data_IF_054454554412
#
_entry.id   IF_054454554412
#
_cell.length_a   1.000
_cell.length_b   1.000
_cell.length_c   1.000
_cell.angle_alpha   90.00
_cell.angle_beta   90.00
_cell.angle_gamma   90.00
#
_symmetry.space_group_name_H-M   'P 1'
#
loop_
_entity.id
_entity.type
_entity.pdbx_description
1 polymer ?
#
# COMPACT_ATOMS: atom_id res chain seq x y z
N UNK A 1 -12.85 -0.50 3.98
CA UNK A 1 -14.09 -1.12 2.80
C UNK A 1 -13.73 -1.71 1.67
N UNK A 2 -13.59 -2.55 0.95
CA UNK A 2 -13.45 -3.07 -0.66
C UNK A 2 -14.54 -2.37 -1.67
N UNK A 3 -14.01 -2.02 -2.94
CA UNK A 3 -15.19 -1.91 -3.54
C UNK A 3 -15.92 -3.07 -3.72
N UNK A 4 -17.24 -2.69 -3.78
CA UNK A 4 -18.18 -3.86 -4.29
C UNK A 4 -18.29 -4.93 -5.35
N UNK A 5 -18.15 -5.85 -5.45
CA UNK A 5 -18.56 -6.84 -6.42
C UNK A 5 -19.43 -5.97 -7.95
N UNK A 6 -20.32 -5.00 -8.06
CA UNK A 6 -21.04 -4.23 -8.63
C UNK A 6 -20.20 -3.71 -9.04
N UNK A 7 -19.55 -2.73 -8.17
CA UNK A 7 -19.18 -1.68 -8.72
C UNK A 7 -17.44 -2.20 -9.70
N UNK A 8 -16.47 -2.99 -9.04
CA UNK A 8 -15.55 -3.62 -9.55
C UNK A 8 -16.22 -3.69 -11.26
N UNK A 9 -17.58 -4.45 -11.65
CA UNK A 9 -17.77 -4.99 -12.46
C UNK A 9 -18.45 -4.04 -13.46
N UNK A 10 -18.66 -3.17 -12.79
CA UNK A 10 -19.30 -1.94 -13.78
C UNK A 10 -18.29 -0.45 -13.94
N UNK A 11 -16.93 -0.33 -13.01
CA UNK A 11 -16.18 0.58 -13.24
C UNK A 11 -14.37 0.21 -13.32
N UNK A 12 -14.24 -1.11 -13.03
CA UNK A 12 -13.00 -1.53 -13.23
C UNK A 12 -12.21 -1.28 -14.72
N UNK A 13 -13.25 -1.21 -15.86
CA UNK A 13 -12.48 -1.20 -16.60
C UNK A 13 -12.61 -0.01 -17.50
N UNK A 14 -13.63 1.04 -17.18
CA UNK A 14 -13.62 2.27 -17.54
C UNK A 14 -12.63 2.81 -17.24
N UNK A 15 -12.29 4.14 -18.44
CA UNK A 15 -11.37 5.01 -18.12
C UNK A 15 -12.15 6.16 -17.07
N UNK A 16 -10.96 6.27 -16.20
CA UNK A 16 -11.52 7.67 -14.44
C UNK A 16 -12.60 8.64 -15.49
N UNK A 17 -11.69 9.35 -16.21
CA UNK A 17 -12.19 10.45 -17.25
C UNK A 17 -14.12 10.33 -16.95
N UNK A 18 -14.22 8.74 -17.45
CA UNK A 18 -15.69 8.90 -18.22
C UNK A 18 -16.64 9.07 -16.95
N UNK A 19 -16.22 8.59 -15.76
CA UNK A 19 -17.62 8.10 -14.63
C UNK A 19 -17.09 9.64 -13.47
N UNK A 20 -15.92 9.34 -13.11
CA UNK A 20 -15.65 10.95 -12.18
C UNK A 20 -16.76 12.16 -12.44
N UNK A 21 -17.04 12.53 -14.03
CA UNK A 21 -18.24 13.41 -14.01
C UNK A 21 -19.46 13.59 -13.25
N UNK A 22 -19.62 11.93 -13.52
CA UNK A 22 -21.57 11.79 -13.34
C UNK A 22 -21.82 11.71 -11.60
N UNK A 23 -21.36 12.94 -10.60
CA UNK A 23 -21.71 13.07 -9.22
C UNK A 23 -21.48 12.06 -8.29
N UNK A 24 -20.57 11.45 -8.54
CA UNK A 24 -19.69 10.53 -6.75
C UNK A 24 -19.16 11.56 -5.83
N UNK A 25 -19.61 11.38 -4.67
CA UNK A 25 -18.80 12.08 -3.66
C UNK A 25 -17.22 11.20 -3.80
N UNK A 26 -16.51 12.51 -4.07
CA UNK A 26 -15.26 12.20 -4.63
C UNK A 26 -14.37 11.48 -3.87
N UNK A 27 -14.82 11.55 -2.46
CA UNK A 27 -14.12 11.03 -1.14
C UNK A 27 -13.89 9.49 -1.26
N UNK A 28 -14.91 8.99 -0.86
CA UNK A 28 -14.66 7.66 -0.52
C UNK A 28 -14.83 6.69 -1.93
N UNK A 29 -15.86 7.13 -2.92
CA UNK A 29 -15.46 5.94 -4.15
C UNK A 29 -14.04 6.41 -4.71
N UNK A 30 -13.17 7.42 -4.74
CA UNK A 30 -12.09 7.16 -5.14
C UNK A 30 -11.13 6.86 -4.44
N UNK A 31 -11.22 6.83 -3.19
CA UNK A 31 -10.21 6.17 -2.27
C UNK A 31 -10.45 4.50 -2.71
N UNK A 32 -11.69 3.65 -2.36
CA UNK A 32 -11.89 2.52 -3.00
C UNK A 32 -11.22 2.26 -4.06
N UNK A 33 -11.60 3.22 -5.43
CA UNK A 33 -10.97 2.79 -6.71
C UNK A 33 -9.41 2.68 -6.94
N UNK A 34 -8.68 3.73 -5.83
CA UNK A 34 -7.34 3.20 -5.78
C UNK A 34 -6.92 2.15 -4.98
N UNK A 35 -7.38 1.78 -3.63
CA UNK A 35 -6.96 0.27 -3.05
C UNK A 35 -7.19 -0.51 -4.48
N UNK A 36 -8.38 -0.14 -5.07
CA UNK A 36 -8.36 -1.31 -6.31
C UNK A 36 -7.46 -1.35 -7.09
N UNK A 37 -7.03 -0.14 -8.06
CA UNK A 37 -6.40 0.07 -9.18
C UNK A 37 -4.33 -0.25 -8.35
N UNK A 38 -4.82 -0.29 -7.37
CA UNK A 38 -3.29 -0.58 -6.57
C UNK A 38 -3.10 -1.63 -6.38
N UNK A 39 -4.21 -2.77 -5.97
CA UNK A 39 -4.09 -3.93 -5.45
C UNK A 39 -3.71 -4.93 -7.17
N UNK A 40 -4.34 -4.38 -8.60
CA UNK A 40 -4.13 -4.76 -9.45
C UNK A 40 -2.85 -4.23 -10.64
N UNK A 41 -2.43 -3.40 -9.94
CA UNK A 41 -1.41 -2.63 -10.50
C UNK A 41 -1.07 -1.58 -11.57
N UNK A 42 -2.05 -1.20 -11.46
CA UNK A 42 -2.80 0.00 -12.42
C UNK A 42 -1.97 1.25 -12.34
N UNK A 43 -1.26 1.56 -12.76
CA UNK A 43 0.20 2.66 -12.26
C UNK A 43 -0.88 4.07 -12.86
N UNK A 44 -1.46 3.90 -14.56
CA UNK A 44 -2.39 4.80 -15.32
C UNK A 44 -3.25 5.34 -14.30
N UNK A 45 -4.08 4.45 -13.92
CA UNK A 45 -5.50 4.57 -13.89
C UNK A 45 -5.34 5.31 -12.00
N UNK A 46 -3.91 4.58 -11.20
CA UNK A 46 -3.53 5.72 -10.23
C UNK A 46 -3.15 7.26 -10.13
N UNK A 47 -1.95 7.32 -11.47
CA UNK A 47 -2.13 8.63 -11.46
C UNK A 47 -2.92 9.22 -11.57
N UNK A 48 -3.98 9.02 -12.85
CA UNK A 48 -5.15 10.07 -12.95
C UNK A 48 -5.61 10.35 -11.90
N UNK A 49 -6.17 9.14 -10.90
CA UNK A 49 -6.70 9.50 -9.52
C UNK A 49 -6.47 10.23 -8.73
N UNK A 50 -5.05 9.96 -8.62
CA UNK A 50 -3.90 11.10 -7.58
C UNK A 50 -4.33 12.41 -8.45
N UNK A 51 -4.11 12.62 -9.59
CA UNK A 51 -3.87 14.34 -10.10
C UNK A 51 -5.54 14.90 -10.28
N UNK A 52 -6.39 14.21 -10.30
CA UNK A 52 -7.58 14.47 -10.50
C UNK A 52 -8.53 14.48 -9.21
N UNK A 53 -8.30 13.75 -7.76
CA UNK A 53 -9.44 13.74 -7.11
C UNK A 53 -8.34 14.07 -5.83
N UNK A 54 -8.72 14.51 -5.37
CA UNK A 54 -8.62 15.05 -3.53
C UNK A 54 -8.44 13.65 -2.47
N UNK A 55 -8.36 12.42 -3.15
CA UNK A 55 -8.59 11.50 -2.96
C UNK A 55 -7.04 10.84 -1.64
N UNK A 56 -6.52 11.06 -0.85
CA UNK A 56 -5.55 10.50 0.13
C UNK A 56 -5.54 9.04 0.05
N UNK A 57 -4.65 8.70 -0.30
CA UNK A 57 -4.22 7.81 -0.69
C UNK A 57 -4.25 6.91 0.90
N UNK A 58 -4.50 5.17 1.25
CA UNK A 58 -4.55 4.42 2.36
C UNK A 58 -3.26 3.40 2.88
N UNK A 59 -3.50 3.30 3.53
CA UNK A 59 -1.95 2.25 3.95
C UNK A 59 -2.90 1.15 3.21
N UNK A 60 -4.14 0.36 2.93
CA UNK A 60 -4.54 -0.42 2.20
C UNK A 60 -4.10 -0.18 1.06
N UNK A 61 -4.13 0.53 0.34
CA UNK A 61 -3.52 0.50 -1.18
C UNK A 61 -2.34 0.26 -1.43
N UNK A 62 -0.78 0.64 0.01
CA UNK A 62 0.53 -0.08 -0.70
C UNK A 62 0.33 -1.74 0.21
N UNK A 63 -0.23 -2.05 1.15
CA UNK A 63 -0.68 -2.92 1.50
C UNK A 63 -0.94 -4.11 0.13
N UNK A 64 -2.32 -3.64 -0.19
CA UNK A 64 -2.87 -4.36 -1.85
C UNK A 64 -1.89 -4.24 -3.08
N UNK A 65 -1.18 -3.51 -2.85
CA UNK A 65 0.21 -3.40 -3.36
C UNK A 65 1.39 -4.61 -3.92
N UNK A 66 1.44 -3.74 -2.26
CA UNK A 66 2.81 -4.88 -1.61
C UNK A 66 1.85 -6.62 -1.87
N UNK A 67 1.14 -6.83 -1.32
CA UNK A 67 0.31 -8.66 -1.52
C UNK A 67 0.32 -8.78 -2.32
N UNK A 68 -0.23 -8.28 -3.96
CA UNK A 68 -0.18 -8.45 -5.19
C UNK A 68 1.28 -8.49 -6.03
N UNK A 69 2.21 -8.00 -5.20
CA UNK A 69 3.75 -8.22 -6.02
C UNK A 69 3.92 -7.38 -6.89
N UNK A 70 3.02 -5.89 -6.85
CA UNK A 70 3.14 -4.94 -7.44
C UNK A 70 4.12 -4.05 -6.94
N UNK A 71 5.62 -3.91 -7.31
CA UNK A 71 6.46 -2.69 -6.75
C UNK A 71 6.64 -1.79 -7.46
N UNK A 72 6.26 -1.70 -8.69
CA UNK A 72 5.91 -0.41 -9.10
C UNK A 72 5.19 0.84 -8.38
N UNK A 73 4.20 0.41 -8.25
CA UNK A 73 2.49 1.17 -7.57
C UNK A 73 3.52 0.98 -6.26
N UNK A 74 3.94 0.17 -5.63
CA UNK A 74 4.45 0.83 -4.00
C UNK A 74 5.57 1.41 -4.18
N UNK A 75 6.15 1.22 -4.76
CA UNK A 75 7.60 2.60 -4.79
C UNK A 75 6.85 4.06 -5.24
N UNK A 76 6.03 4.16 -6.30
CA UNK A 76 4.88 5.22 -6.59
C UNK A 76 4.14 5.56 -5.19
N UNK A 77 3.39 5.17 -4.83
CA UNK A 77 3.01 5.54 -3.43
C UNK A 77 3.57 5.51 -2.44
N UNK A 78 4.85 5.21 -2.10
CA UNK A 78 5.52 5.87 -1.43
C UNK A 78 6.59 7.26 -1.26
N UNK A 79 7.12 7.22 -2.73
CA UNK A 79 7.62 8.82 -3.48
C UNK A 79 6.57 9.76 -3.17
N UNK A 80 5.72 9.03 -3.71
CA UNK A 80 4.23 9.78 -2.91
C UNK A 80 3.94 10.67 -1.76
N UNK A 81 3.84 9.84 -1.12
CA UNK A 81 4.26 10.16 0.70
C UNK A 81 4.88 10.73 1.03
N UNK A 82 6.19 10.57 0.42
CA UNK A 82 7.51 11.44 0.74
C UNK A 82 7.39 12.75 0.18
N UNK A 83 7.22 13.17 -0.93
CA UNK A 83 6.78 14.47 -1.55
C UNK A 83 5.19 15.49 -0.87
N UNK A 84 4.57 14.43 -0.16
CA UNK A 84 3.80 14.88 0.65
C UNK A 84 4.05 15.34 1.93
N UNK A 85 4.97 14.97 1.60
CA UNK A 85 5.65 15.06 3.39
C UNK A 85 6.57 16.77 3.08
N UNK A 86 7.18 16.78 1.92
CA UNK A 86 8.43 17.75 1.65
C UNK A 86 7.27 19.02 1.09
N UNK A 87 6.39 18.94 1.08
CA UNK A 87 5.09 20.02 1.15
C UNK A 87 4.63 20.57 2.13
N UNK A 88 4.62 19.97 3.01
CA UNK A 88 4.40 21.03 4.23
C UNK A 88 5.44 21.87 4.85
N UNK A 89 6.16 22.46 4.38
CA UNK A 89 7.22 23.61 4.69
C UNK A 89 5.95 24.44 4.93
N UNK A 90 5.72 25.00 6.16
CA UNK A 90 5.21 26.29 6.28
C UNK A 90 6.44 27.78 5.54
N UNK A 91 5.99 28.77 5.84
CA UNK A 91 7.23 29.78 5.33
C UNK A 91 8.02 30.01 6.53
N UNK A 92 8.38 29.30 7.65
CA UNK A 92 9.26 29.58 8.69
C UNK A 92 10.15 28.61 8.45
N UNK A 93 9.97 27.12 7.73
CA UNK A 93 10.92 26.28 7.71
C UNK A 93 11.33 25.29 8.49
N UNK A 94 9.91 25.50 9.23
CA UNK A 94 10.71 24.79 10.65
C UNK A 94 9.50 23.24 10.58
N UNK A 95 9.95 21.93 10.63
CA UNK A 95 9.61 20.88 10.32
C UNK A 95 8.13 20.88 11.66
N UNK A 96 7.12 21.47 11.53
CA UNK A 96 5.99 20.97 12.77
C UNK A 96 5.39 19.57 12.23
N UNK A 97 5.73 18.67 13.31
CA UNK A 97 4.71 17.32 13.30
C UNK A 97 3.19 18.00 13.28
N UNK A 98 2.53 18.13 12.11
CA UNK A 98 1.06 18.30 12.52
C UNK A 98 0.60 17.08 11.86
N UNK A 99 0.68 15.92 12.75
CA UNK A 99 -0.18 14.71 12.62
C UNK A 99 -0.99 15.43 14.16
N UNK A 100 -2.43 15.36 14.38
CA UNK A 100 -2.95 15.94 15.03
C UNK A 100 -3.81 17.04 14.48
N UNK A 101 -4.68 17.51 14.25
CA UNK A 101 -5.65 18.20 14.43
C UNK A 101 -7.03 17.91 13.76
N UNK A 102 -7.02 16.73 12.79
CA UNK A 102 -8.50 15.48 13.01
C UNK A 102 -8.32 14.32 13.42
N UNK A 103 -9.44 14.36 14.57
CA UNK A 103 -9.44 12.86 14.80
C UNK A 103 -9.78 11.47 14.28
N UNK A 104 -8.87 11.51 13.22
CA UNK A 104 -8.21 10.11 12.13
C UNK A 104 -6.68 10.73 12.40
N UNK A 105 -6.14 9.91 13.31
CA UNK A 105 -4.76 10.26 13.39
C UNK A 105 -3.86 8.92 12.74
N UNK A 106 -4.35 8.04 11.50
CA UNK A 106 -3.92 7.25 10.89
C UNK A 106 -2.68 8.38 10.23
N UNK A 107 -1.79 8.46 10.62
CA UNK A 107 -0.23 8.70 10.08
C UNK A 107 -0.48 7.36 9.21
N UNK A 108 0.24 7.61 8.37
CA UNK A 108 0.08 7.18 6.96
C UNK A 108 1.42 6.48 6.99
N UNK A 109 1.10 5.33 7.79
CA UNK A 109 2.38 4.14 8.43
C UNK A 109 1.85 3.19 7.73
N UNK A 110 2.68 2.42 6.72
CA UNK A 110 2.55 0.93 6.70
C UNK A 110 2.46 0.49 7.64
N UNK A 111 1.39 -0.49 7.57
CA UNK A 111 1.43 -1.63 8.59
C UNK A 111 2.40 -2.83 8.20
N UNK A 112 2.83 -3.62 9.06
CA UNK A 112 3.75 -5.50 8.68
C UNK A 112 2.86 -5.90 7.68
N UNK A 113 1.56 -5.86 7.70
CA UNK A 113 0.61 -6.38 6.03
C UNK A 113 1.22 -6.20 5.08
N UNK A 114 1.81 -4.68 4.63
CA UNK A 114 2.45 -4.87 3.30
C UNK A 114 3.55 -6.20 3.52
N UNK A 115 4.30 -5.96 3.96
CA UNK A 115 5.46 -7.46 4.28
C UNK A 115 5.15 -8.33 4.57
N UNK A 116 4.10 -8.89 5.34
CA UNK A 116 3.77 -9.88 5.61
C UNK A 116 2.54 -10.60 4.57
N UNK A 117 2.09 -9.83 3.56
CA UNK A 117 1.56 -10.13 2.68
C UNK A 117 2.42 -10.22 1.32
N UNK A 118 3.16 -9.44 1.00
CA UNK A 118 4.28 -9.76 0.11
C UNK A 118 4.87 -11.17 0.43
N UNK A 119 5.16 -11.32 1.46
CA UNK A 119 5.88 -12.57 2.01
C UNK A 119 4.86 -13.78 1.80
N UNK A 120 3.65 -13.86 2.06
CA UNK A 120 3.06 -14.61 2.06
C UNK A 120 2.54 -15.44 0.52
N UNK A 121 2.48 -14.16 -0.21
CA UNK A 121 2.40 -14.55 -1.84
C UNK A 121 3.85 -14.62 -2.65
N UNK A 122 4.97 -14.70 -1.64
CA UNK A 122 6.38 -14.99 -2.70
C UNK A 122 6.89 -14.04 -2.94
N UNK A 123 6.44 -12.49 -3.48
CA UNK A 123 7.01 -11.60 -3.76
C UNK A 123 8.25 -11.08 -2.94
N UNK A 124 9.34 -11.86 -3.15
CA UNK A 124 10.75 -11.18 -2.75
C UNK A 124 11.00 -10.57 -3.04
N UNK A 125 10.82 -9.80 -4.48
CA UNK A 125 11.44 -8.46 -4.78
C UNK A 125 10.68 -6.65 -4.09
N UNK A 126 8.99 -7.46 -3.98
CA UNK A 126 8.58 -6.63 -2.53
C UNK A 126 9.24 -6.53 -1.52
N UNK A 127 9.01 -7.91 -0.61
CA UNK A 127 9.78 -7.78 0.62
C UNK A 127 11.31 -7.27 0.98
N UNK A 128 12.34 -6.96 -0.53
CA UNK A 128 13.78 -6.59 -0.21
C UNK A 128 13.38 -5.31 -0.56
N UNK A 129 12.46 -4.53 -0.72
CA UNK A 129 12.10 -2.98 -1.10
C UNK A 129 11.91 -2.70 0.11
N UNK A 130 10.80 -3.01 0.86
CA UNK A 130 9.90 -3.13 1.52
C UNK A 130 10.83 -2.53 3.03
N UNK A 131 11.79 -3.52 2.91
CA UNK A 131 12.69 -3.70 4.22
C UNK A 131 13.83 -2.41 4.08
N UNK A 132 14.27 -2.27 3.12
CA UNK A 132 15.44 -1.22 3.08
C UNK A 132 15.07 -0.10 3.07
N UNK A 133 13.48 0.32 2.78
CA UNK A 133 12.80 1.49 2.97
C UNK A 133 11.91 1.60 4.15
N UNK A 134 11.38 0.69 4.97
CA UNK A 134 10.62 1.19 5.41
C UNK A 134 11.08 0.85 7.42
N UNK A 135 10.66 1.05 8.28
CA UNK A 135 11.30 0.83 9.51
C UNK A 135 10.41 0.30 10.33
N UNK A 136 8.78 -0.19 10.01
CA UNK A 136 8.00 -0.84 10.47
C UNK A 136 7.76 -2.72 10.58
N UNK A 137 9.18 -2.93 9.53
CA UNK A 137 9.47 -4.72 9.64
C UNK A 137 8.29 -5.36 8.62
N UNK A 138 8.01 -6.45 9.76
CA UNK A 138 7.31 -7.78 9.14
C UNK A 138 6.97 -8.35 10.87
N UNK A 139 6.04 -8.95 10.72
CA UNK A 139 5.36 -9.84 11.99
C UNK A 139 6.39 -11.29 11.48
N UNK A 140 6.31 -12.36 12.40
CA UNK A 140 6.12 -13.63 12.22
C UNK A 140 5.48 -14.52 11.55
N UNK A 141 4.12 -13.85 11.30
CA UNK A 141 3.22 -14.47 10.08
C UNK A 141 4.23 -14.23 8.77
N UNK A 142 4.59 -13.30 8.40
CA UNK A 142 5.70 -13.22 7.19
C UNK A 142 6.64 -14.59 7.10
N UNK A 143 6.84 -15.19 7.54
CA UNK A 143 7.67 -16.35 7.93
C UNK A 143 6.51 -17.70 7.49
N UNK A 144 6.13 -17.93 8.46
CA UNK A 144 5.40 -18.60 8.42
C UNK A 144 3.85 -19.01 7.22
N UNK A 145 3.60 -17.63 6.52
CA UNK A 145 2.98 -18.02 5.81
C UNK A 145 3.77 -18.32 4.67
N UNK A 146 4.84 -17.94 4.50
CA UNK A 146 5.78 -17.70 3.03
C UNK A 146 6.32 -19.52 3.37
N UNK A 147 6.81 -20.06 4.45
CA UNK A 147 6.88 -21.65 4.84
C UNK A 147 5.84 -22.35 4.11
N UNK A 148 4.49 -22.01 4.64
CA UNK A 148 3.50 -22.62 4.36
C UNK A 148 2.94 -22.80 2.64
N UNK A 149 3.30 -21.86 2.13
CA UNK A 149 3.22 -21.49 0.73
C UNK A 149 4.54 -22.37 -0.31
N UNK A 150 5.29 -22.33 0.45
CA UNK A 150 7.00 -22.94 -0.18
C UNK A 150 7.17 -22.00 -0.82
N UNK A 151 7.68 -20.68 -0.38
CA UNK A 151 8.06 -19.40 -0.94
C UNK A 151 9.52 -19.57 -0.39
N UNK A 152 10.16 -20.44 -0.55
CA UNK A 152 11.59 -20.64 0.13
C UNK A 152 12.13 -19.84 -0.55
N UNK A 153 12.53 -18.59 -0.77
CA UNK A 153 13.14 -17.93 -1.40
C UNK A 153 13.49 -16.36 -0.77
N UNK A 154 11.74 -16.44 0.06
CA UNK A 154 11.64 -15.49 0.63
C UNK A 154 11.64 -15.90 2.23
N UNK A 155 11.22 -17.18 2.74
CA UNK A 155 12.07 -17.64 3.75
C UNK A 155 13.66 -17.43 4.38
N UNK A 156 13.58 -17.56 3.17
CA UNK A 156 16.09 -17.86 3.51
C UNK A 156 16.16 -16.53 3.46
N UNK A 157 15.29 -15.31 3.04
CA UNK A 157 15.69 -14.21 3.04
C UNK A 157 15.73 -13.36 4.29
N UNK A 158 14.34 -13.86 4.50
CA UNK A 158 13.48 -13.17 6.19
C UNK A 158 14.68 -13.90 7.21
N UNK A 159 14.99 -15.20 7.21
CA UNK A 159 15.71 -15.34 7.90
C UNK A 159 17.15 -15.07 8.60
N UNK A 160 17.52 -14.79 6.95
CA UNK A 160 19.56 -14.44 6.75
C UNK A 160 19.38 -12.69 7.14
N UNK A 161 18.11 -11.84 6.83
CA UNK A 161 17.92 -10.09 7.49
C UNK A 161 17.06 -9.74 8.41
N UNK A 162 16.35 -10.52 8.69
CA UNK A 162 15.56 -10.28 10.24
C UNK A 162 15.66 -10.93 11.11
N UNK A 163 15.26 -10.77 12.46
CA UNK A 163 14.98 -11.19 13.97
C UNK A 163 13.97 -11.56 14.71
N UNK A 164 12.87 -11.52 14.08
CA UNK A 164 11.76 -11.87 14.27
C UNK A 164 11.45 -13.43 14.27
N UNK A 165 11.75 -14.34 13.11
CA UNK A 165 11.88 -15.55 13.34
C UNK A 165 10.85 -15.87 12.89
N UNK A 166 10.52 -17.34 12.78
CA UNK A 166 9.22 -18.12 12.77
C UNK A 166 8.62 -18.83 13.67
N UNK A 167 7.62 -19.16 13.84
CA UNK A 167 6.72 -19.82 14.54
C UNK A 167 6.27 -21.14 14.43
N UNK A 168 5.63 -22.16 15.41
CA UNK A 168 5.46 -23.73 15.13
C UNK A 168 4.57 -23.23 14.34
N UNK A 169 3.78 -22.50 13.90
CA UNK A 169 2.78 -22.33 12.66
C UNK A 169 3.37 -22.18 10.52
N UNK A 170 4.90 -22.76 11.21
CA UNK A 170 5.29 -22.74 9.74
C UNK A 170 5.78 -23.71 9.05
N UNK A 171 5.10 -24.85 10.03
CA UNK A 171 5.20 -26.62 9.24
C UNK A 171 3.78 -27.34 9.50
#
# INVERSE_FOLDING_TARGET
MSVSSSEESEYAYREPVTWHHQKHDPSDFCKRMMNYYASIGDLGRLRWLYDNCDAKYSAEAVDGAATNGHLEVVKWLHDVLSVDSAAMRNSSGTFTELWSLDGDNSAVKCTTAAMDGAAMNGHLNVVKWLHKNRPEGCTTSAMDEAARNGHFSVVLWLHCNRKEGCTTAAI
#
